data_IF_905309500171
#
_entry.id   IF_905309500171
#
_cell.length_a   1.000
_cell.length_b   1.000
_cell.length_c   1.000
_cell.angle_alpha   90.00
_cell.angle_beta   90.00
_cell.angle_gamma   90.00
#
_symmetry.space_group_name_H-M   'P 1'
#
loop_
_entity.id
_entity.type
_entity.pdbx_description
1 polymer ?
#
# COMPACT_ATOMS: atom_id res chain seq x y z
N UNK A 1 -31.51 9.68 -19.88
CA UNK A 1 -30.46 8.99 -19.25
C UNK A 1 -29.24 9.23 -20.16
N UNK A 2 -27.71 9.79 -19.99
CA UNK A 2 -27.12 9.00 -20.67
C UNK A 2 -26.43 7.96 -20.75
N UNK A 3 -26.22 7.37 -21.89
CA UNK A 3 -25.16 6.07 -22.36
C UNK A 3 -23.65 6.40 -22.32
N UNK A 4 -22.89 5.20 -21.65
CA UNK A 4 -21.43 5.53 -21.72
C UNK A 4 -21.16 5.57 -23.48
N UNK A 5 -21.56 4.41 -24.16
CA UNK A 5 -21.72 4.21 -25.36
C UNK A 5 -22.96 4.72 -26.72
N UNK A 6 -22.91 6.13 -27.21
CA UNK A 6 -24.30 6.39 -27.24
C UNK A 6 -24.69 5.75 -28.82
N UNK A 7 -24.03 4.89 -29.27
CA UNK A 7 -23.90 3.77 -30.89
C UNK A 7 -23.86 2.90 -30.36
N UNK A 8 -24.25 2.30 -29.30
CA UNK A 8 -24.29 0.81 -29.19
C UNK A 8 -25.40 0.20 -27.87
N UNK A 9 -26.08 -0.66 -28.52
CA UNK A 9 -27.18 -1.63 -27.71
C UNK A 9 -26.43 -2.34 -26.75
N UNK A 10 -27.16 -2.08 -25.47
CA UNK A 10 -26.35 -2.70 -24.08
C UNK A 10 -25.81 -1.65 -23.45
N UNK A 11 -25.43 -0.29 -23.38
CA UNK A 11 -24.47 0.15 -23.11
C UNK A 11 -25.18 0.86 -21.96
N UNK A 12 -23.62 0.88 -20.99
CA UNK A 12 -23.55 1.04 -19.22
C UNK A 12 -24.37 2.42 -19.51
N UNK A 13 -25.40 2.98 -18.39
CA UNK A 13 -25.69 3.81 -17.83
C UNK A 13 -24.28 4.81 -17.13
N UNK A 14 -24.06 6.17 -17.84
CA UNK A 14 -23.10 7.16 -16.94
C UNK A 14 -24.16 7.58 -16.08
N UNK A 15 -23.27 7.98 -15.12
CA UNK A 15 -23.53 8.28 -13.72
C UNK A 15 -24.23 9.62 -13.89
N UNK A 16 -25.49 9.86 -12.58
CA UNK A 16 -26.82 10.76 -12.77
C UNK A 16 -26.13 11.77 -12.02
N UNK A 17 -25.21 11.93 -11.45
CA UNK A 17 -24.30 13.28 -10.45
C UNK A 17 -24.93 14.39 -10.60
N UNK A 18 -24.88 15.46 -9.86
CA UNK A 18 -24.71 16.89 -10.30
C UNK A 18 -23.74 17.13 -10.85
N UNK A 19 -23.36 18.10 -11.37
CA UNK A 19 -21.93 18.68 -11.64
C UNK A 19 -21.01 19.00 -10.56
N UNK A 20 -21.90 19.58 -9.62
CA UNK A 20 -20.68 20.04 -8.11
C UNK A 20 -20.41 18.83 -7.87
N UNK A 21 -20.98 17.95 -7.64
CA UNK A 21 -21.06 16.80 -7.12
C UNK A 21 -20.03 16.18 -7.83
N UNK A 22 -19.92 15.92 -9.16
CA UNK A 22 -18.83 15.30 -9.67
C UNK A 22 -17.26 16.27 -9.60
N UNK A 23 -17.68 17.76 -10.24
CA UNK A 23 -16.46 18.01 -9.79
C UNK A 23 -15.97 18.30 -8.36
N UNK A 24 -16.64 18.11 -7.20
CA UNK A 24 -15.98 17.83 -5.82
C UNK A 24 -14.94 16.60 -6.33
N UNK A 25 -15.82 15.24 -6.81
CA UNK A 25 -15.30 14.40 -6.53
C UNK A 25 -13.98 14.15 -7.68
N UNK A 26 -14.05 15.19 -8.40
CA UNK A 26 -12.58 14.79 -9.65
C UNK A 26 -11.72 15.41 -8.27
N UNK A 27 -11.72 16.93 -7.94
CA UNK A 27 -11.09 17.68 -6.76
C UNK A 27 -10.28 16.75 -5.61
N UNK A 28 -11.62 16.06 -5.00
CA UNK A 28 -10.68 14.99 -3.62
C UNK A 28 -9.58 14.01 -4.54
N UNK A 29 -10.21 13.52 -5.55
CA UNK A 29 -9.18 12.44 -6.03
C UNK A 29 -8.05 12.77 -6.70
N UNK A 30 -7.94 13.90 -7.48
CA UNK A 30 -6.69 14.54 -8.17
C UNK A 30 -5.83 14.82 -6.94
N UNK A 31 -6.62 15.33 -5.71
CA UNK A 31 -5.52 15.68 -4.67
C UNK A 31 -4.77 14.70 -4.21
N UNK A 32 -5.39 13.28 -3.99
CA UNK A 32 -5.14 11.55 -3.46
C UNK A 32 -3.99 11.42 -4.07
N UNK A 33 -4.25 11.48 -5.58
CA UNK A 33 -3.68 10.99 -6.57
C UNK A 33 -2.17 11.77 -6.50
N UNK A 34 -2.15 12.63 -6.64
CA UNK A 34 -1.07 13.80 -6.48
C UNK A 34 -0.28 13.50 -5.00
N UNK A 35 -0.93 13.72 -3.83
CA UNK A 35 -0.38 12.92 -2.70
C UNK A 35 0.11 11.86 -3.15
N UNK A 36 0.02 10.92 -3.53
CA UNK A 36 0.40 9.12 -3.47
C UNK A 36 1.52 9.98 -4.54
N UNK A 37 1.21 10.43 -5.91
CA UNK A 37 2.16 10.34 -6.51
C UNK A 37 3.55 11.00 -5.86
N UNK A 38 3.43 12.27 -5.77
CA UNK A 38 4.47 13.16 -5.57
C UNK A 38 5.22 12.87 -4.39
N UNK A 39 4.31 12.23 -3.08
CA UNK A 39 4.80 11.73 -1.81
C UNK A 39 5.43 10.60 -2.19
N UNK A 40 5.54 9.52 -2.59
CA UNK A 40 5.84 8.56 -2.62
C UNK A 40 7.15 8.96 -3.83
N UNK A 41 7.36 9.45 -4.92
CA UNK A 41 8.34 10.30 -5.72
C UNK A 41 9.95 10.68 -4.99
N UNK A 42 9.16 11.52 -3.84
CA UNK A 42 10.15 11.69 -2.76
C UNK A 42 10.66 11.07 -1.90
N UNK A 43 9.80 10.30 -1.56
CA UNK A 43 10.85 8.83 -1.20
C UNK A 43 11.53 8.10 -2.15
N UNK A 44 11.38 7.81 -3.30
CA UNK A 44 12.30 7.34 -4.26
C UNK A 44 13.63 8.08 -4.24
N UNK A 45 13.56 9.14 -4.62
CA UNK A 45 14.14 10.28 -4.94
C UNK A 45 15.19 10.58 -3.62
N UNK A 46 14.63 10.86 -2.35
CA UNK A 46 15.17 10.34 -1.10
C UNK A 46 16.05 9.53 -0.57
N UNK A 47 15.73 7.97 -1.27
CA UNK A 47 16.59 6.69 -0.46
C UNK A 47 17.98 6.67 -1.93
N UNK A 48 17.13 7.08 -2.91
CA UNK A 48 18.16 6.65 -4.18
C UNK A 48 19.82 7.54 -4.39
N UNK A 49 18.96 9.09 -4.00
CA UNK A 49 20.38 10.12 -3.78
C UNK A 49 20.77 9.80 -3.37
N UNK A 50 20.37 9.96 -1.52
CA UNK A 50 21.69 9.94 -0.74
C UNK A 50 22.17 8.61 -0.15
N UNK A 51 23.53 8.41 -0.46
CA UNK A 51 24.52 7.09 0.11
C UNK A 51 24.31 6.69 1.69
N UNK A 52 23.74 7.24 2.59
CA UNK A 52 23.81 6.94 4.02
C UNK A 52 22.35 5.94 3.85
N UNK A 53 21.27 6.00 2.82
CA UNK A 53 19.99 5.87 3.06
C UNK A 53 20.31 4.24 2.66
N UNK A 54 21.18 4.25 1.73
CA UNK A 54 21.24 2.69 0.99
C UNK A 54 21.68 1.37 2.06
N UNK A 55 20.57 1.44 2.63
CA UNK A 55 20.40 0.41 3.79
C UNK A 55 19.49 -0.62 3.82
N UNK A 56 19.98 -2.58 3.92
CA UNK A 56 18.80 -3.07 3.34
C UNK A 56 17.58 -2.97 3.59
N UNK A 57 17.23 -2.28 4.70
CA UNK A 57 15.83 -1.93 4.87
C UNK A 57 15.25 -1.12 3.77
N UNK A 58 15.94 -0.01 3.59
CA UNK A 58 15.62 0.85 2.71
C UNK A 58 15.35 0.50 1.50
N UNK A 59 15.64 0.06 0.78
CA UNK A 59 15.36 -0.74 -0.27
C UNK A 59 13.87 -1.57 -0.24
N UNK A 60 13.75 -1.99 0.18
CA UNK A 60 12.15 -2.59 1.07
C UNK A 60 11.14 -1.35 0.56
N UNK A 61 11.47 -0.21 1.19
CA UNK A 61 11.08 1.21 1.50
C UNK A 61 11.23 1.73 0.34
N UNK A 62 12.25 1.53 -0.46
CA UNK A 62 12.12 2.12 -2.09
C UNK A 62 10.84 1.29 -2.56
N UNK A 63 11.48 -0.06 -3.04
CA UNK A 63 10.39 -0.60 -3.72
C UNK A 63 9.07 -0.79 -3.44
N UNK A 64 8.75 -0.51 -2.58
CA UNK A 64 6.99 -0.35 -1.55
C UNK A 64 6.68 1.04 -2.19
N UNK A 65 8.04 2.04 -2.16
CA UNK A 65 7.18 3.61 -2.51
C UNK A 65 7.32 3.34 -4.19
N UNK A 66 7.78 2.69 -4.43
CA UNK A 66 7.85 2.39 -6.42
C UNK A 66 6.59 1.66 -6.50
N UNK A 67 6.10 0.79 -6.26
CA UNK A 67 4.52 0.00 -5.77
C UNK A 67 3.39 0.83 -5.88
N UNK A 68 3.37 2.08 -5.07
CA UNK A 68 2.44 2.99 -4.34
C UNK A 68 2.71 3.77 -5.25
N UNK A 69 4.01 4.25 -6.01
CA UNK A 69 4.40 5.54 -7.01
C UNK A 69 3.17 4.74 -8.56
N UNK A 70 3.56 3.73 -8.14
CA UNK A 70 3.13 3.13 -10.16
C UNK A 70 1.39 3.23 -9.62
N UNK A 71 1.00 2.47 -8.96
CA UNK A 71 -0.75 2.67 -8.43
C UNK A 71 -0.74 3.96 -8.55
N UNK A 72 -0.18 5.24 -7.75
CA UNK A 72 -0.63 6.44 -8.07
C UNK A 72 -0.90 7.00 -9.14
N UNK A 73 0.48 6.65 -9.96
CA UNK A 73 0.41 7.30 -11.74
C UNK A 73 0.26 6.16 -12.98
N UNK A 74 -0.31 5.18 -12.66
CA UNK A 74 -1.32 4.32 -13.56
C UNK A 74 -2.57 3.77 -13.79
N UNK A 75 -2.81 3.46 -12.27
CA UNK A 75 -4.00 2.69 -11.81
C UNK A 75 -5.19 3.79 -11.46
N UNK A 76 -4.74 4.79 -10.63
CA UNK A 76 -5.26 5.81 -9.79
C UNK A 76 -6.42 6.76 -10.76
N UNK A 77 -5.63 7.38 -11.98
CA UNK A 77 -6.62 8.11 -12.71
C UNK A 77 -7.47 7.30 -13.71
N UNK A 78 -7.01 6.27 -14.01
CA UNK A 78 -8.09 5.37 -14.46
C UNK A 78 -9.27 4.75 -13.88
N UNK A 79 -8.69 4.65 -12.63
CA UNK A 79 -9.99 4.33 -11.61
C UNK A 79 -11.07 5.72 -11.12
N UNK A 80 -10.46 6.91 -11.16
CA UNK A 80 -10.95 8.18 -11.17
C UNK A 80 -12.15 8.38 -12.26
N UNK A 81 -11.81 8.10 -13.22
CA UNK A 81 -12.83 7.94 -14.57
C UNK A 81 -13.86 7.31 -14.13
N UNK A 82 -13.33 5.62 -13.74
CA UNK A 82 -14.56 4.66 -13.68
C UNK A 82 -15.49 5.32 -12.65
N UNK A 83 -15.05 5.69 -11.20
CA UNK A 83 -15.93 5.80 -10.19
C UNK A 83 -16.64 7.38 -10.10
N UNK A 84 -16.24 8.53 -11.25
CA UNK A 84 -16.94 9.41 -11.08
C UNK A 84 -18.34 9.10 -12.26
N UNK A 85 -17.69 9.34 -13.83
CA UNK A 85 -18.30 8.98 -14.40
C UNK A 85 -19.08 7.27 -14.89
N UNK A 86 -18.95 6.58 -14.05
CA UNK A 86 -19.66 5.11 -13.95
C UNK A 86 -19.68 4.53 -15.65
N UNK A 87 -18.19 4.78 -16.31
CA UNK A 87 -18.38 4.16 -17.62
C UNK A 87 -16.42 4.28 -17.66
N UNK A 88 -16.41 3.36 -18.63
CA UNK A 88 -15.16 2.49 -19.16
C UNK A 88 -14.87 2.84 -20.66
N UNK A 89 -13.66 4.40 -20.89
CA UNK A 89 -13.70 4.65 -22.27
C UNK A 89 -12.46 3.49 -22.84
N UNK A 90 -11.72 3.11 -22.19
CA UNK A 90 -10.73 2.61 -22.87
C UNK A 90 -10.61 1.25 -23.50
N UNK A 91 -12.02 0.52 -23.68
CA UNK A 91 -11.86 -1.27 -23.97
C UNK A 91 -11.96 -2.02 -23.23
N UNK A 92 -12.26 -3.38 -23.15
CA UNK A 92 -12.12 -4.32 -22.77
C UNK A 92 -11.10 -5.18 -22.22
N UNK A 93 -10.24 -4.99 -23.09
CA UNK A 93 -8.77 -5.13 -23.40
C UNK A 93 -7.87 -4.40 -22.03
N UNK A 94 -7.80 -3.52 -22.13
CA UNK A 94 -7.32 -2.35 -21.34
C UNK A 94 -8.22 -2.49 -19.51
N UNK A 95 -9.40 -2.85 -19.73
CA UNK A 95 -10.22 -3.01 -18.60
C UNK A 95 -9.68 -4.31 -17.83
N UNK A 96 -9.28 -5.07 -18.42
CA UNK A 96 -8.27 -6.45 -17.51
C UNK A 96 -7.23 -5.86 -17.05
N UNK A 97 -6.21 -5.32 -17.96
CA UNK A 97 -5.02 -4.93 -17.64
C UNK A 97 -5.30 -4.01 -16.42
N UNK A 98 -5.79 -3.20 -16.56
CA UNK A 98 -5.86 -1.92 -15.19
C UNK A 98 -6.72 -2.64 -13.78
N UNK A 99 -7.33 -3.63 -14.21
CA UNK A 99 -7.72 -4.62 -13.35
C UNK A 99 -6.63 -5.37 -12.57
N UNK A 100 -5.87 -6.14 -13.49
CA UNK A 100 -5.15 -6.78 -12.84
C UNK A 100 -3.75 -6.10 -12.22
N UNK A 101 -3.60 -4.56 -12.92
CA UNK A 101 -2.58 -4.09 -12.59
C UNK A 101 -2.70 -3.52 -11.28
N UNK A 102 -4.03 -3.07 -10.96
CA UNK A 102 -4.59 -2.61 -9.26
C UNK A 102 -4.90 -3.52 -8.49
N UNK A 103 -5.02 -5.15 -9.02
CA UNK A 103 -4.92 -6.06 -7.60
C UNK A 103 -3.46 -6.38 -7.29
N UNK A 104 -2.74 -6.52 -8.45
CA UNK A 104 -1.11 -6.67 -8.17
C UNK A 104 -0.37 -5.43 -7.45
N UNK A 105 -0.42 -4.31 -7.84
CA UNK A 105 0.44 -2.77 -6.90
C UNK A 105 -0.18 -3.49 -5.32
N UNK A 106 -1.93 -3.21 -5.65
CA UNK A 106 -2.23 -2.83 -4.29
C UNK A 106 -1.64 -4.24 -3.23
N UNK A 107 -1.70 -5.62 -3.84
CA UNK A 107 -1.24 -6.82 -3.36
C UNK A 107 0.30 -6.58 -2.59
N UNK A 108 0.71 -5.85 -3.78
CA UNK A 108 2.51 -5.86 -3.52
C UNK A 108 2.52 -4.79 -2.64
N UNK A 109 1.93 -3.77 -2.40
CA UNK A 109 2.27 -3.32 -1.24
C UNK A 109 1.96 -3.52 -0.16
N UNK A 110 0.86 -4.22 0.59
CA UNK A 110 0.93 -5.35 1.26
C UNK A 110 1.43 -5.89 1.55
N UNK A 111 2.13 -7.15 0.49
CA UNK A 111 3.39 -7.90 0.75
C UNK A 111 4.82 -7.18 1.38
N UNK A 112 5.08 -5.65 0.83
CA UNK A 112 6.34 -5.55 1.30
C UNK A 112 5.87 -4.26 2.50
N UNK A 113 4.84 -4.28 2.86
CA UNK A 113 4.69 -3.98 4.57
C UNK A 113 4.96 -5.15 5.45
N UNK A 114 3.94 -6.31 4.80
CA UNK A 114 4.81 -7.93 5.56
C UNK A 114 6.42 -8.07 5.71
N UNK A 115 6.86 -7.97 5.23
CA UNK A 115 8.20 -8.08 5.08
C UNK A 115 9.00 -6.99 5.58
N UNK A 116 8.64 -5.98 5.86
CA UNK A 116 8.99 -4.58 6.49
C UNK A 116 8.95 -4.83 7.93
N UNK A 117 7.79 -5.50 8.32
CA UNK A 117 7.28 -5.94 9.63
C UNK A 117 8.21 -6.90 10.43
N UNK A 118 8.86 -8.07 9.12
CA UNK A 118 9.14 -9.16 9.73
C UNK A 118 11.07 -8.63 9.55
N UNK A 119 11.37 -7.31 8.43
CA UNK A 119 12.58 -6.64 9.04
C UNK A 119 13.22 -6.05 10.31
N UNK A 120 11.80 -5.24 10.46
CA UNK A 120 11.88 -4.91 12.35
C UNK A 120 11.70 -5.77 13.22
N UNK A 121 11.16 -7.02 13.22
CA UNK A 121 11.20 -8.08 14.14
C UNK A 121 12.29 -8.12 14.79
N UNK A 122 13.18 -8.84 13.92
CA UNK A 122 14.61 -9.19 13.89
C UNK A 122 15.30 -7.87 14.67
N UNK A 123 15.42 -6.94 13.84
CA UNK A 123 15.74 -5.55 14.12
C UNK A 123 15.52 -4.94 15.89
N UNK A 124 14.59 -5.52 16.26
CA UNK A 124 14.35 -5.07 17.54
C UNK A 124 14.25 -6.34 18.53
N UNK A 125 13.76 -7.34 18.28
CA UNK A 125 13.70 -8.82 19.13
C UNK A 125 14.88 -9.50 18.82
N UNK A 126 15.93 -9.64 18.07
CA UNK A 126 17.10 -10.26 17.85
C UNK A 126 18.10 -9.49 17.26
N UNK A 127 18.39 -8.54 18.20
CA UNK A 127 19.43 -7.22 17.17
C UNK A 127 20.42 -8.24 17.29
N UNK A 128 21.20 -9.29 18.40
CA UNK A 128 22.49 -9.90 17.70
C UNK A 128 22.68 -10.53 16.37
N UNK A 129 21.15 -10.94 16.21
CA UNK A 129 21.26 -11.92 14.37
C UNK A 129 20.85 -11.34 13.65
N UNK A 130 20.71 -10.05 13.73
CA UNK A 130 19.89 -9.04 12.53
C UNK A 130 20.65 -9.11 11.40
N UNK A 131 21.88 -8.48 11.27
CA UNK A 131 22.52 -8.93 10.44
C UNK A 131 23.18 -10.46 9.77
N UNK A 132 23.21 -11.56 10.25
CA UNK A 132 23.30 -12.64 9.84
C UNK A 132 22.18 -12.96 8.87
N UNK A 133 20.53 -12.44 9.77
CA UNK A 133 19.48 -12.57 9.71
C UNK A 133 18.81 -12.45 8.08
N UNK A 134 18.87 -10.89 8.00
CA UNK A 134 18.60 -10.12 7.30
C UNK A 134 19.51 -8.95 6.59
N UNK A 135 20.28 -9.82 5.28
CA UNK A 135 20.99 -9.65 4.65
C UNK A 135 20.85 -9.32 3.00
N UNK A 136 21.65 -8.44 1.96
CA UNK A 136 21.19 -8.09 0.86
C UNK A 136 20.33 -9.29 0.13
N UNK A 137 21.27 -10.59 0.03
CA UNK A 137 20.01 -11.53 -0.28
C UNK A 137 18.73 -11.67 -0.51
N UNK A 138 18.82 -11.90 1.06
CA UNK A 138 17.29 -11.87 1.62
C UNK A 138 16.12 -10.66 1.51
N UNK A 139 16.84 -9.19 1.58
CA UNK A 139 15.92 -8.39 0.76
C UNK A 139 15.69 -8.14 -0.87
N UNK A 140 16.54 -9.49 -1.35
CA UNK A 140 16.27 -8.97 -3.07
C UNK A 140 14.98 -9.76 -3.02
N UNK A 141 15.26 -10.92 -2.58
CA UNK A 141 14.30 -12.32 -2.39
C UNK A 141 13.01 -11.63 -1.81
N UNK A 142 12.96 -11.19 -0.78
CA UNK A 142 11.83 -10.45 -0.19
C UNK A 142 10.74 -9.71 -1.34
N UNK A 143 11.76 -8.94 -1.86
CA UNK A 143 11.42 -7.87 -3.01
C UNK A 143 10.62 -8.76 -3.72
N UNK A 144 11.60 -9.38 -4.66
CA UNK A 144 11.37 -10.49 -5.63
C UNK A 144 9.95 -11.30 -5.39
N UNK A 145 9.62 -11.92 -4.41
CA UNK A 145 8.41 -12.06 -3.90
C UNK A 145 7.13 -11.57 -3.90
N UNK A 146 7.27 -10.15 -3.34
CA UNK A 146 6.57 -8.86 -3.12
C UNK A 146 5.96 -8.43 -4.70
N UNK A 147 6.60 -8.45 -5.59
CA UNK A 147 6.02 -8.25 -7.08
C UNK A 147 5.89 -9.33 -8.09
N UNK A 148 6.52 -10.49 -8.07
CA UNK A 148 6.42 -11.73 -8.88
C UNK A 148 4.88 -12.82 -8.65
N UNK A 149 4.45 -12.78 -6.90
CA UNK A 149 3.69 -13.30 -6.41
C UNK A 149 2.21 -12.44 -6.96
N UNK A 150 2.26 -11.58 -6.34
CA UNK A 150 1.44 -10.47 -6.86
C UNK A 150 0.86 -10.24 -8.04
N UNK A 151 2.15 -10.64 -9.15
CA UNK A 151 1.96 -10.21 -10.11
C UNK A 151 1.31 -11.82 -10.96
N UNK A 152 1.68 -12.74 -10.71
CA UNK A 152 1.31 -14.30 -11.07
C UNK A 152 -0.13 -14.24 -10.53
N UNK A 153 -0.59 -14.16 -9.62
CA UNK A 153 -1.92 -14.18 -8.89
C UNK A 153 -2.62 -13.10 -9.50
N UNK A 154 -2.52 -11.43 -9.69
CA UNK A 154 -3.64 -10.80 -10.18
C UNK A 154 -3.85 -11.12 -11.90
N UNK A 155 -2.55 -11.48 -12.63
CA UNK A 155 -2.92 -11.79 -13.76
C UNK A 155 -3.47 -13.16 -14.20
N UNK A 156 -3.48 -14.11 -13.41
CA UNK A 156 -4.10 -15.56 -13.35
C UNK A 156 -5.43 -15.14 -13.06
N UNK A 157 -5.58 -15.00 -12.37
CA UNK A 157 -6.59 -14.62 -11.96
C UNK A 157 -7.67 -14.02 -13.17
N UNK A 158 -7.25 -12.41 -13.28
CA UNK A 158 -8.35 -11.87 -14.59
C UNK A 158 -8.24 -12.54 -15.99
N UNK A 159 -7.14 -12.62 -16.59
CA UNK A 159 -6.52 -13.12 -17.51
C UNK A 159 -7.10 -14.78 -18.23
N UNK A 160 -7.31 -15.82 -17.20
CA UNK A 160 -8.15 -16.47 -16.98
C UNK A 160 -9.44 -16.87 -16.89
N UNK A 161 -10.00 -15.84 -16.43
CA UNK A 161 -11.55 -15.62 -16.09
C UNK A 161 -11.54 -16.55 -14.86
N UNK A 162 -10.63 -16.29 -13.87
CA UNK A 162 -10.85 -17.53 -12.55
C UNK A 162 -11.55 -16.56 -11.54
N UNK A 163 -11.80 -15.66 -11.40
CA UNK A 163 -12.33 -14.67 -10.62
C UNK A 163 -13.97 -15.06 -11.15
N UNK A 164 -14.50 -15.20 -12.36
CA UNK A 164 -15.90 -15.09 -12.48
C UNK A 164 -16.35 -16.97 -12.54
N UNK A 165 -15.35 -17.80 -12.20
CA UNK A 165 -15.78 -19.25 -12.06
C UNK A 165 -16.76 -19.34 -11.30
N UNK A 166 -17.79 -19.44 -11.24
CA UNK A 166 -19.17 -19.28 -10.76
C UNK A 166 -20.17 -18.26 -10.44
N UNK A 167 -19.92 -17.41 -11.47
CA UNK A 167 -20.68 -16.02 -10.91
C UNK A 167 -20.49 -15.77 -12.40
N UNK A 168 -20.68 -16.88 -13.65
CA UNK A 168 -20.83 -16.45 -15.14
C UNK A 168 -22.43 -15.19 -15.59
N UNK A 169 -23.33 -16.20 -14.54
CA UNK A 169 -24.57 -15.43 -14.70
C UNK A 169 -24.71 -13.89 -14.37
N UNK A 170 -24.18 -13.82 -13.30
CA UNK A 170 -24.47 -12.52 -12.60
C UNK A 170 -23.33 -11.12 -13.58
N UNK A 171 -22.39 -12.13 -13.59
CA UNK A 171 -21.52 -11.05 -15.18
C UNK A 171 -22.12 -11.03 -16.60
N UNK A 172 -22.78 -12.17 -16.45
CA UNK A 172 -23.94 -11.47 -18.35
C UNK A 172 -25.06 -10.79 -17.63
N UNK A 173 -25.48 -10.38 -16.91
CA UNK A 173 -26.43 -9.48 -16.71
C UNK A 173 -25.87 -8.59 -16.27
N UNK A 174 -25.09 -7.97 -15.13
CA UNK A 174 -24.27 -6.44 -15.07
C UNK A 174 -23.64 -6.17 -16.46
N UNK A 175 -22.59 -6.81 -17.10
CA UNK A 175 -21.87 -6.75 -18.35
C UNK A 175 -22.58 -5.95 -19.43
N UNK A 176 -22.43 -4.29 -19.62
CA UNK A 176 -22.75 -3.56 -20.27
C UNK A 176 -21.29 -2.87 -21.09
N UNK A 177 -21.77 -2.42 -22.63
CA UNK A 177 -20.82 -2.14 -23.29
C UNK A 177 -20.16 -0.56 -22.75
N UNK A 178 -18.87 -0.19 -22.40
CA UNK A 178 -18.22 0.86 -21.57
C UNK A 178 -18.73 0.55 -20.07
N UNK A 179 -18.72 -0.85 -19.81
CA UNK A 179 -18.62 -1.10 -18.50
C UNK A 179 -17.12 -1.82 -17.84
N UNK A 180 -16.47 -1.81 -16.98
CA UNK A 180 -15.09 -2.17 -16.10
C UNK A 180 -15.29 -2.54 -14.94
N UNK A 181 -16.16 -4.10 -14.80
CA UNK A 181 -16.62 -4.42 -13.28
C UNK A 181 -15.29 -5.23 -12.98
N UNK A 182 -15.40 -5.38 -11.67
CA UNK A 182 -14.72 -6.99 -11.11
C UNK A 182 -15.17 -7.13 -9.76
N UNK A 183 -15.68 -8.64 -10.46
CA UNK A 183 -17.05 -9.46 -9.99
C UNK A 183 -15.82 -10.87 -9.44
N UNK A 184 -16.25 -11.50 -8.07
CA UNK A 184 -15.80 -12.14 -7.69
C UNK A 184 -16.84 -13.38 -7.40
N UNK A 185 -16.50 -14.54 -7.65
CA UNK A 185 -17.31 -15.54 -7.32
C UNK A 185 -17.52 -15.95 -5.49
N UNK A 186 -18.10 -16.56 -4.95
CA UNK A 186 -17.45 -16.84 -3.45
C UNK A 186 -16.16 -17.48 -3.50
N UNK A 187 -16.09 -17.87 -3.55
CA UNK A 187 -14.36 -19.23 -3.89
C UNK A 187 -13.02 -18.03 -4.04
N UNK A 188 -13.39 -17.21 -5.21
CA UNK A 188 -12.45 -16.49 -5.81
C UNK A 188 -12.34 -15.26 -4.68
N UNK A 189 -13.26 -14.70 -4.32
CA UNK A 189 -13.59 -13.83 -3.51
C UNK A 189 -12.76 -14.18 -1.71
N UNK A 190 -13.46 -15.39 -1.71
CA UNK A 190 -12.34 -15.87 -0.39
C UNK A 190 -10.83 -16.18 -0.90
N UNK A 191 -10.64 -16.72 -1.90
CA UNK A 191 -9.23 -17.00 -2.14
C UNK A 191 -8.20 -14.95 -2.13
N UNK A 192 -9.01 -14.46 -2.76
CA UNK A 192 -8.47 -12.86 -2.92
C UNK A 192 -7.80 -12.14 -1.74
N UNK A 193 -8.76 -12.42 -0.71
CA UNK A 193 -9.09 -11.71 0.14
C UNK A 193 -8.21 -12.50 1.15
N UNK A 194 -7.78 -13.82 1.31
CA UNK A 194 -7.14 -14.61 2.26
C UNK A 194 -5.33 -14.12 1.91
N UNK A 195 -5.94 -14.65 0.38
CA UNK A 195 -3.83 -13.95 -0.18
C UNK A 195 -3.79 -12.99 0.14
N UNK A 196 -4.21 -11.96 -0.73
CA UNK A 196 -3.93 -10.68 -0.23
C UNK A 196 -3.99 -9.79 0.68
N UNK A 197 -4.51 -10.19 1.63
CA UNK A 197 -4.69 -9.23 3.06
C UNK A 197 -4.47 -10.38 4.24
N UNK A 198 -5.57 -11.34 4.43
CA UNK A 198 -5.78 -12.27 5.78
C UNK A 198 -4.10 -12.77 6.39
N UNK A 199 -3.41 -13.42 5.19
CA UNK A 199 -2.30 -14.22 5.95
C UNK A 199 -1.30 -12.82 6.04
N UNK A 200 -1.00 -11.74 5.09
CA UNK A 200 -0.60 -11.13 5.24
C UNK A 200 -0.70 -10.48 6.65
N UNK A 201 -2.00 -9.68 6.66
CA UNK A 201 -2.75 -8.63 7.83
C UNK A 201 -2.40 -10.11 8.97
N UNK A 202 -2.57 -10.97 9.34
CA UNK A 202 -2.36 -12.05 10.13
C UNK A 202 -0.63 -12.26 10.76
N UNK A 203 -0.03 -12.12 9.74
CA UNK A 203 2.00 -12.67 10.24
C UNK A 203 1.95 -10.85 10.80
N UNK A 204 1.26 -9.86 10.50
CA UNK A 204 2.18 -8.23 10.74
C UNK A 204 1.62 -8.09 11.83
N UNK A 205 0.14 -8.95 12.40
CA UNK A 205 -0.21 -8.35 14.10
C UNK A 205 0.56 -9.06 14.69
N UNK A 206 0.57 -10.22 14.34
CA UNK A 206 1.54 -11.27 15.55
C UNK A 206 3.26 -10.89 15.23
N UNK A 207 3.56 -10.36 14.09
CA UNK A 207 4.43 -9.83 14.64
C UNK A 207 4.51 -8.48 15.56
N UNK A 208 3.75 -7.10 15.31
CA UNK A 208 3.65 -6.39 15.97
C UNK A 208 3.48 -6.82 17.41
N UNK A 209 2.82 -7.52 17.59
CA UNK A 209 2.19 -8.11 19.23
C UNK A 209 3.59 -8.25 19.52
N UNK A 210 4.36 -9.17 18.77
CA UNK A 210 6.03 -9.70 19.43
C UNK A 210 6.60 -8.34 20.28
N UNK A 211 6.58 -7.49 19.04
CA UNK A 211 7.78 -6.14 19.15
C UNK A 211 7.20 -5.73 20.08
N UNK A 212 5.98 -5.68 20.57
CA UNK A 212 5.27 -4.34 21.26
C UNK A 212 5.88 -4.90 22.90
N UNK A 213 5.32 -6.28 22.77
CA UNK A 213 5.96 -6.90 24.35
C UNK A 213 7.02 -7.23 24.46
N UNK A 214 8.04 -7.12 23.84
CA UNK A 214 9.88 -6.83 23.84
C UNK A 214 9.93 -5.72 24.38
N UNK A 215 9.49 -4.68 23.37
CA UNK A 215 9.61 -2.92 23.81
C UNK A 215 9.25 -2.71 25.06
N UNK A 216 7.94 -3.11 25.44
CA UNK A 216 7.55 -3.10 26.82
C UNK A 216 8.69 -3.03 27.70
N UNK A 217 8.74 -4.83 27.67
CA UNK A 217 9.87 -5.65 28.72
C UNK A 217 11.30 -4.88 29.00
N UNK A 218 11.68 -4.22 27.57
CA UNK A 218 13.10 -3.48 27.53
C UNK A 218 12.80 -2.17 28.45
N UNK A 219 11.92 -1.63 28.40
CA UNK A 219 11.74 -0.13 28.84
C UNK A 219 12.06 -0.42 29.96
N UNK A 220 10.63 -1.76 31.04
CA UNK A 220 10.44 -1.67 32.03
C UNK A 220 11.89 -2.05 33.15
N UNK A 221 13.22 -2.68 32.23
CA UNK A 221 14.22 -3.31 32.70
C UNK A 221 15.24 -1.91 32.58
N UNK A 222 14.83 -1.01 31.60
CA UNK A 222 15.98 0.56 31.89
C UNK A 222 15.89 1.44 32.82
N UNK A 223 14.04 1.40 33.62
CA UNK A 223 13.78 2.33 34.23
C UNK A 223 13.88 1.63 35.85
N UNK A 224 13.85 0.64 35.38
CA UNK A 224 14.81 -0.07 37.02
C UNK A 224 16.42 -0.15 37.25
N UNK A 225 17.18 0.20 36.24
CA UNK A 225 18.56 0.15 36.01
C UNK A 225 18.99 1.28 36.04
N UNK A 226 18.74 2.68 35.73
CA UNK A 226 18.61 3.55 35.14
C UNK A 226 19.03 4.61 36.75
N UNK A 227 18.29 4.31 37.91
CA UNK A 227 18.58 4.46 39.17
C UNK A 227 19.91 3.98 39.56
N UNK A 228 20.67 3.14 39.01
CA UNK A 228 21.83 2.76 39.93
C UNK A 228 23.45 2.96 38.85
N UNK A 229 23.06 3.40 37.66
CA UNK A 229 24.45 3.27 36.87
C UNK A 229 24.64 4.35 35.83
N UNK A 230 24.58 5.46 35.71
CA UNK A 230 24.54 6.13 34.75
C UNK A 230 25.56 6.50 33.67
N UNK A 231 26.52 6.26 33.25
CA UNK A 231 27.77 6.43 32.54
C UNK A 231 27.97 5.39 31.60
N UNK A 232 27.96 4.31 31.87
CA UNK A 232 28.23 3.54 30.72
C UNK A 232 26.87 3.02 29.12
N UNK A 233 25.92 3.61 29.85
CA UNK A 233 24.35 2.97 29.30
C UNK A 233 24.21 4.43 28.20
N UNK A 234 24.61 5.04 28.05
CA UNK A 234 24.35 6.27 27.61
C UNK A 234 24.33 6.15 25.98
N UNK A 235 25.02 5.24 25.25
CA UNK A 235 24.78 5.08 23.69
C UNK A 235 24.04 3.39 23.39
N UNK A 236 23.53 2.91 24.89
CA UNK A 236 22.96 1.76 24.68
C UNK A 236 21.43 2.30 24.50
N UNK A 237 21.20 3.62 25.39
CA UNK A 237 19.84 3.91 25.41
C UNK A 237 19.48 4.92 24.62
N UNK A 238 20.46 5.76 23.57
CA UNK A 238 20.53 6.10 22.47
C UNK A 238 19.52 5.26 21.25
N UNK A 239 20.55 4.14 21.32
CA UNK A 239 20.28 2.95 20.18
C UNK A 239 18.59 2.64 20.61
N UNK A 240 18.38 2.37 21.78
CA UNK A 240 17.15 1.56 22.53
C UNK A 240 15.80 2.93 21.69
N UNK A 241 16.02 3.62 22.18
CA UNK A 241 15.22 5.17 22.24
C UNK A 241 15.08 5.33 20.37
N UNK A 242 15.67 5.34 19.63
CA UNK A 242 15.66 5.09 17.95
C UNK A 242 14.87 4.04 17.78
N UNK A 243 15.30 2.26 18.23
CA UNK A 243 14.24 1.30 17.82
C UNK A 243 12.89 1.36 18.51
N UNK A 244 12.77 2.06 19.30
CA UNK A 244 11.12 2.37 20.15
C UNK A 244 10.63 3.33 19.12
N UNK A 245 10.81 4.02 19.03
CA UNK A 245 10.57 5.66 17.93
C UNK A 245 10.22 4.48 16.29
N UNK A 246 11.17 3.26 16.05
CA UNK A 246 11.07 3.03 14.47
C UNK A 246 9.70 1.96 15.13
N UNK A 247 9.92 0.95 16.45
CA UNK A 247 8.83 0.05 16.77
C UNK A 247 7.07 0.82 16.51
N UNK A 248 6.94 1.97 16.77
CA UNK A 248 6.15 2.98 17.19
C UNK A 248 5.51 3.16 15.42
N UNK A 249 6.30 3.73 14.66
CA UNK A 249 5.88 4.33 13.81
C UNK A 249 5.52 2.85 12.96
N UNK A 250 6.12 2.22 12.88
CA UNK A 250 5.42 0.13 12.23
C UNK A 250 4.01 0.26 12.26
N UNK A 251 3.71 0.67 13.84
CA UNK A 251 2.88 -0.06 14.47
C UNK A 251 1.49 1.24 14.09
N UNK A 252 2.07 2.65 13.88
CA UNK A 252 0.88 3.22 12.86
C UNK A 252 0.99 2.94 12.01
N UNK A 253 1.69 2.35 10.88
CA UNK A 253 1.95 2.10 9.35
C UNK A 253 0.78 0.81 9.35
N UNK A 254 1.15 -0.02 9.86
CA UNK A 254 -0.02 -0.95 10.03
C UNK A 254 -1.59 -0.86 10.69
N UNK A 255 -1.28 -0.56 11.57
CA UNK A 255 -2.98 0.83 12.08
C UNK A 255 -3.62 1.24 10.81
N UNK A 256 -2.95 1.96 9.97
CA UNK A 256 -3.54 2.56 9.11
C UNK A 256 -3.74 1.68 7.78
N UNK A 257 -2.77 0.61 7.80
CA UNK A 257 -3.16 -0.25 6.38
C UNK A 257 -4.54 -1.40 7.07
N UNK A 258 -4.23 -1.74 8.04
CA UNK A 258 -5.36 -2.29 8.19
C UNK A 258 -7.00 -1.66 8.53
N UNK A 259 -6.99 -0.28 8.56
CA UNK A 259 -8.32 0.79 8.88
C UNK A 259 -8.65 0.65 7.29
N UNK A 260 -7.33 0.77 6.75
CA UNK A 260 -7.54 1.34 4.85
C UNK A 260 -8.44 -0.14 4.51
N UNK A 261 -7.69 -1.10 4.73
CA UNK A 261 -7.96 -2.05 3.74
C UNK A 261 -9.21 -2.99 4.32
N UNK A 262 -8.88 -2.96 5.66
CA UNK A 262 -9.81 -4.38 6.12
C UNK A 262 -11.41 -4.24 5.66
N UNK A 263 -12.11 -2.89 5.67
CA UNK A 263 -13.80 -3.01 4.91
C UNK A 263 -13.69 -3.31 3.17
N UNK A 264 -12.90 -3.27 2.62
CA UNK A 264 -12.34 -3.81 1.23
C UNK A 264 -12.40 -5.41 1.24
N UNK A 265 -11.64 -5.81 1.69
CA UNK A 265 -11.42 -7.21 1.99
C UNK A 265 -12.32 -8.22 2.70
N UNK A 266 -13.01 -7.36 3.76
CA UNK A 266 -14.38 -8.27 4.43
C UNK A 266 -15.41 -8.13 3.20
N UNK A 267 -16.05 -6.96 2.71
CA UNK A 267 -16.99 -6.83 1.88
C UNK A 267 -17.05 -8.06 0.57
N UNK A 268 -15.52 -7.60 -0.13
CA UNK A 268 -14.92 -8.72 -1.18
C UNK A 268 -15.68 -10.11 -0.91
N UNK A 269 -15.37 -10.66 -0.09
CA UNK A 269 -15.24 -11.71 0.90
C UNK A 269 -16.79 -12.31 0.88
N UNK A 270 -17.56 -11.26 1.45
CA UNK A 270 -19.03 -11.78 1.86
C UNK A 270 -20.14 -11.18 0.83
N UNK A 271 -19.96 -10.16 0.34
CA UNK A 271 -20.69 -9.71 -1.01
C UNK A 271 -21.35 -11.08 -2.01
N UNK A 272 -20.36 -11.96 -2.30
CA UNK A 272 -21.44 -13.27 -3.16
C UNK A 272 -21.78 -13.99 -2.60
N UNK A 273 -21.98 -14.16 -1.32
CA UNK A 273 -22.89 -15.04 -0.22
C UNK A 273 -23.93 -13.50 0.05
N UNK A 274 -23.84 -12.88 0.00
CA UNK A 274 -25.03 -11.24 -0.24
C UNK A 274 -25.92 -11.43 -1.47
N UNK A 275 -25.46 -12.34 -2.72
CA UNK A 275 -25.94 -12.25 -3.82
C UNK A 275 -26.06 -10.56 -4.30
N UNK A 276 -24.44 -10.12 -3.98
CA UNK A 276 -24.18 -8.96 -4.66
C UNK A 276 -25.46 -7.98 -4.25
N UNK A 277 -25.63 -7.72 -3.07
CA UNK A 277 -26.30 -6.65 -3.12
C UNK A 277 -25.91 -5.12 -2.44
N UNK A 278 -24.63 -5.11 -2.41
CA UNK A 278 -23.36 -3.93 -2.86
C UNK A 278 -23.82 -2.82 -3.70
N UNK A 279 -23.91 -1.79 -3.69
CA UNK A 279 -23.98 -1.06 -4.70
C UNK A 279 -22.90 -0.57 -5.29
N UNK A 280 -22.49 -0.75 -6.37
CA UNK A 280 -21.11 0.00 -6.90
C UNK A 280 -20.55 0.94 -6.44
N UNK A 281 -21.47 2.04 -6.15
CA UNK A 281 -20.52 3.48 -5.30
C UNK A 281 -19.50 2.93 -4.20
N UNK A 282 -20.85 1.77 -3.52
CA UNK A 282 -19.85 1.44 -2.09
C UNK A 282 -18.67 0.89 -2.37
N UNK A 283 -18.59 -0.07 -3.39
CA UNK A 283 -17.29 -0.81 -3.66
C UNK A 283 -16.26 0.59 -3.99
N UNK A 284 -16.44 1.17 -5.03
CA UNK A 284 -15.64 1.96 -5.52
C UNK A 284 -15.16 3.06 -4.38
N UNK A 285 -15.78 3.71 -3.59
CA UNK A 285 -15.61 3.85 -1.94
C UNK A 285 -14.71 3.31 -1.48
N UNK A 286 -14.84 2.01 -1.26
CA UNK A 286 -13.88 1.53 -0.16
C UNK A 286 -12.60 1.08 -1.10
N UNK A 287 -12.52 1.11 -2.52
CA UNK A 287 -11.14 0.44 -3.43
C UNK A 287 -10.29 1.97 -3.25
N UNK A 288 -10.62 3.18 -3.45
CA UNK A 288 -10.47 4.86 -3.07
C UNK A 288 -10.13 5.09 -1.22
N UNK A 289 -10.78 4.56 -0.57
CA UNK A 289 -10.65 4.13 0.69
C UNK A 289 -8.76 3.30 1.03
N UNK A 290 -9.21 2.21 0.38
CA UNK A 290 -7.61 1.48 0.00
C UNK A 290 -6.67 1.96 -0.14
N UNK A 291 -7.11 2.64 -1.23
CA UNK A 291 -5.60 3.62 -1.86
C UNK A 291 -4.95 4.59 -1.04
N UNK A 292 -5.91 5.18 -0.01
CA UNK A 292 -5.80 5.95 0.83
C UNK A 292 -4.10 5.24 2.12
N UNK A 293 -4.14 3.95 1.89
CA UNK A 293 -3.09 3.61 2.61
C UNK A 293 -1.74 3.85 1.69
N UNK A 294 -1.16 3.75 0.52
CA UNK A 294 -0.52 4.34 -0.15
C UNK A 294 -0.08 5.62 -0.46
N UNK A 295 -1.03 6.68 -0.16
CA UNK A 295 -1.40 8.21 -0.08
C UNK A 295 -0.41 8.32 1.68
N UNK A 296 -0.83 7.46 2.69
CA UNK A 296 -0.44 8.08 4.14
C UNK A 296 0.94 7.16 4.11
N UNK A 297 1.89 6.52 3.52
CA UNK A 297 3.10 5.34 3.62
C UNK A 297 3.86 7.02 3.69
N UNK A 298 3.91 8.23 2.96
CA UNK A 298 4.69 9.29 2.65
C UNK A 298 4.94 9.97 4.08
N UNK A 299 3.43 10.48 3.88
CA UNK A 299 3.01 11.41 5.15
C UNK A 299 3.55 10.63 6.65
N UNK A 300 3.53 9.34 6.67
CA UNK A 300 3.99 8.37 8.25
C UNK A 300 5.60 9.06 8.29
N UNK A 301 6.13 8.61 6.91
CA UNK A 301 7.40 9.07 7.30
C UNK A 301 7.75 10.34 7.32
N UNK A 302 7.07 11.46 6.64
CA UNK A 302 7.13 12.15 7.36
C UNK A 302 7.39 13.03 8.59
N UNK A 303 6.35 12.31 9.15
CA UNK A 303 6.29 12.97 10.50
C UNK A 303 7.18 12.13 11.58
N UNK A 304 7.64 10.68 11.10
CA UNK A 304 8.50 9.89 12.07
C UNK A 304 9.80 9.72 12.04
N UNK A 305 10.32 10.17 10.56
CA UNK A 305 11.20 9.79 10.17
C UNK A 305 12.42 11.59 9.98
N UNK A 306 13.44 11.42 11.15
CA UNK A 306 13.92 12.80 10.97
C UNK A 306 14.70 13.17 9.13
N UNK A 307 15.17 11.87 9.35
CA UNK A 307 16.29 11.63 7.58
C UNK A 307 15.37 12.27 6.24
N UNK A 308 14.03 11.55 6.59
CA UNK A 308 13.02 12.19 5.27
C UNK A 308 12.25 13.50 5.40
N UNK A 309 12.34 13.83 6.48
CA UNK A 309 11.85 15.77 6.71
C UNK A 309 13.57 16.20 5.94
N UNK A 310 14.49 15.92 6.26
CA UNK A 310 15.76 16.36 6.12
C UNK A 310 16.17 16.33 4.20
N UNK A 311 15.84 15.44 4.20
CA UNK A 311 16.17 14.67 2.43
C UNK A 311 15.02 15.77 1.27
N UNK A 312 13.56 15.55 2.28
CA UNK A 312 12.62 16.56 1.81
C UNK A 312 12.85 18.14 1.33
N UNK A 313 13.65 18.68 2.27
CA UNK A 313 13.94 20.18 2.59
C UNK A 313 14.93 20.40 1.55
N UNK A 314 15.88 19.44 1.48
CA UNK A 314 16.95 19.47 0.60
C UNK A 314 16.17 19.48 -1.35
N UNK A 315 15.64 18.60 -1.44
CA UNK A 315 14.84 18.38 -2.30
C UNK A 315 13.99 19.76 -2.89
N UNK A 316 13.44 19.78 -2.25
CA UNK A 316 12.21 21.59 -2.32
C UNK A 316 12.92 22.40 -2.51
N UNK A 317 14.19 22.51 -1.74
CA UNK A 317 14.99 23.74 -1.82
C UNK A 317 15.99 23.47 -3.45
N UNK A 318 15.64 22.37 -3.84
CA UNK A 318 16.69 22.14 -5.17
C UNK A 318 17.97 22.04 -4.55
N UNK A 319 18.08 21.83 -3.96
CA UNK A 319 19.89 21.28 -3.37
C UNK A 319 20.38 20.24 -3.57
N UNK A 320 19.56 19.28 -3.98
CA UNK A 320 19.38 17.66 -4.47
C UNK A 320 21.09 17.87 -5.94
N UNK A 321 20.45 19.10 -6.44
CA UNK A 321 21.87 19.07 -7.81
C UNK A 321 22.81 19.59 -7.58
N UNK A 322 23.14 19.95 -6.49
CA UNK A 322 24.38 20.64 -6.12
C UNK A 322 25.73 19.60 -5.44
N UNK A 323 26.80 20.13 -6.24
CA UNK A 323 28.30 18.91 -5.94
C UNK A 323 28.35 18.53 -4.49
N UNK A 324 28.08 16.81 -4.32
CA UNK A 324 27.86 16.33 -3.01
C UNK A 324 27.38 16.25 -2.10
N UNK A 325 26.12 16.81 -2.88
CA UNK A 325 24.51 16.44 -1.68
C UNK A 325 24.06 14.94 -1.33
N UNK A 326 24.63 13.81 -1.95
CA UNK A 326 24.36 12.82 -1.76
C UNK A 326 24.83 12.19 -0.91
N UNK A 327 26.29 13.07 -0.08
CA UNK A 327 27.21 12.63 0.92
C UNK A 327 26.44 13.66 2.17
N UNK A 328 25.76 14.52 2.12
CA UNK A 328 24.97 15.49 3.09
C UNK A 328 24.74 14.19 4.38
N UNK A 329 24.91 14.66 5.72
CA UNK A 329 24.15 14.55 6.63
C UNK A 329 22.87 14.52 7.27
N UNK A 330 22.05 12.99 6.93
CA UNK A 330 20.66 13.66 7.13
C UNK A 330 20.42 13.00 8.50
N UNK A 331 21.70 12.92 9.93
CA UNK A 331 21.21 11.99 11.02
C UNK A 331 21.65 12.96 11.64
#
# INVERSE_FOLDING_TARGET
MQLCCESVNGSCVRSSWSNSIRFSMYIFMVCVILATVVGNLAVIISISHFKQLHTPTNFLILSMATVDFLLGFLVMPCSMVRSVEHCWYFGEFFCKIHTSMDIMLSTASIFHLSFISIDRYYAVCDPLRYKSKINTFVIVVMVCISWMVPAAFAFGMIFLDLNLRGAEKIYKHVHCAGGCFLIFSETSGIVASVVSFYIPGFVMLYIYRKIYSVAKKQARSIDAISKKKMQFEMKHHISFCRERKASKTLGIIMGVFLICWTPFFFFTATNPFMNYVMPPVLIDALVWFGYLNSTLNPIVYAFFYTWFRRALKIILFGKVFQQDSSRTHLF
#
